data_IF_830561850418
#
_entry.id   IF_830561850418
#
_cell.length_a   1.000
_cell.length_b   1.000
_cell.length_c   1.000
_cell.angle_alpha   90.00
_cell.angle_beta   90.00
_cell.angle_gamma   90.00
#
_symmetry.space_group_name_H-M   'P 1'
#
loop_
_entity.id
_entity.type
_entity.pdbx_description
1 polymer ?
#
# COMPACT_ATOMS: atom_id res chain seq x y z
N UNK A 1 28.25 -12.72 63.14
CA UNK A 1 28.10 -11.95 61.69
C UNK A 1 27.91 -12.99 60.85
N UNK A 2 27.74 -13.50 60.25
CA UNK A 2 27.36 -14.45 58.98
C UNK A 2 26.63 -14.35 57.49
N UNK A 3 25.98 -13.08 58.05
CA UNK A 3 24.60 -12.94 56.37
C UNK A 3 25.47 -12.15 55.30
N UNK A 4 26.59 -11.30 55.35
CA UNK A 4 27.14 -10.86 54.68
C UNK A 4 27.76 -11.61 53.16
N UNK A 5 27.78 -12.92 53.41
CA UNK A 5 28.36 -13.50 52.67
C UNK A 5 28.24 -14.04 51.41
N UNK A 6 27.07 -14.48 52.21
CA UNK A 6 25.95 -15.16 50.93
C UNK A 6 25.42 -14.14 49.76
N UNK A 7 24.97 -12.38 49.90
CA UNK A 7 24.47 -11.61 48.93
C UNK A 7 25.57 -11.19 48.01
N UNK A 8 26.91 -11.27 48.27
CA UNK A 8 27.98 -10.90 46.93
C UNK A 8 27.71 -11.73 46.20
N UNK A 9 27.35 -12.90 46.10
CA UNK A 9 27.94 -14.45 45.35
C UNK A 9 26.28 -14.43 44.51
N UNK A 10 25.28 -13.99 44.93
CA UNK A 10 23.97 -13.76 44.16
C UNK A 10 23.87 -12.83 42.83
N UNK A 11 24.79 -11.54 43.62
CA UNK A 11 24.59 -10.13 42.68
C UNK A 11 25.80 -10.64 41.69
N UNK A 12 26.93 -11.33 41.48
CA UNK A 12 28.00 -11.98 40.15
C UNK A 12 27.02 -12.88 39.55
N UNK A 13 25.71 -13.52 39.83
CA UNK A 13 25.14 -14.28 38.47
C UNK A 13 24.14 -13.50 37.81
N UNK A 14 23.73 -11.68 38.12
CA UNK A 14 23.16 -11.26 37.20
C UNK A 14 23.37 -10.35 36.06
N UNK A 15 24.71 -10.25 36.22
CA UNK A 15 25.61 -9.43 34.84
C UNK A 15 25.61 -9.91 33.82
N UNK A 16 25.49 -11.35 33.62
CA UNK A 16 25.63 -12.16 32.75
C UNK A 16 24.30 -12.39 32.04
N UNK A 17 23.43 -11.82 31.92
CA UNK A 17 22.12 -10.95 31.04
C UNK A 17 22.17 -10.10 30.48
N UNK A 18 23.59 -9.71 29.99
CA UNK A 18 23.96 -8.95 29.00
C UNK A 18 24.28 -9.96 27.39
N UNK A 19 23.31 -10.74 26.71
CA UNK A 19 23.72 -11.12 25.61
C UNK A 19 22.40 -11.30 24.78
N UNK A 20 22.45 -10.74 24.07
CA UNK A 20 21.31 -10.48 22.72
C UNK A 20 19.64 -10.96 22.75
N UNK A 21 19.18 -9.90 23.39
CA UNK A 21 17.88 -10.21 22.79
C UNK A 21 18.08 -9.69 21.27
N UNK A 22 17.98 -10.88 20.30
CA UNK A 22 17.79 -11.07 18.76
C UNK A 22 17.41 -9.70 18.65
N UNK A 23 18.05 -9.19 17.59
CA UNK A 23 17.45 -8.41 16.18
C UNK A 23 16.25 -9.42 15.98
N UNK A 24 15.25 -9.64 16.48
CA UNK A 24 13.98 -10.16 16.05
C UNK A 24 13.54 -9.19 14.74
N UNK A 25 13.98 -9.73 13.39
CA UNK A 25 13.53 -8.68 12.48
C UNK A 25 12.27 -8.61 12.78
N UNK A 26 12.01 -6.93 12.53
CA UNK A 26 10.92 -6.83 12.08
C UNK A 26 11.10 -7.04 10.37
N UNK A 27 10.71 -8.62 10.30
CA UNK A 27 10.50 -9.29 9.12
C UNK A 27 9.27 -9.06 9.59
N UNK A 28 8.56 -7.98 9.30
CA UNK A 28 7.00 -7.48 8.83
C UNK A 28 6.81 -8.69 8.18
N UNK A 29 5.61 -9.47 8.45
CA UNK A 29 5.13 -10.48 8.08
C UNK A 29 4.60 -10.02 6.44
N UNK A 30 5.23 -9.70 5.71
CA UNK A 30 4.70 -8.71 4.24
C UNK A 30 3.65 -9.53 3.94
N UNK A 31 2.50 -8.79 4.16
CA UNK A 31 1.29 -9.42 3.08
C UNK A 31 1.38 -9.40 1.93
N UNK A 32 2.72 -9.28 1.38
CA UNK A 32 3.35 -9.90 0.07
C UNK A 32 3.52 -11.37 0.72
N UNK A 33 2.92 -12.29 0.03
CA UNK A 33 3.06 -13.87 -0.30
C UNK A 33 3.52 -14.41 -1.65
N UNK A 34 4.44 -15.22 -1.90
CA UNK A 34 4.44 -15.51 -3.50
C UNK A 34 4.25 -14.25 -4.67
N UNK A 35 4.47 -13.04 -4.27
CA UNK A 35 4.26 -11.93 -5.26
C UNK A 35 2.37 -11.67 -5.40
N UNK A 36 2.13 -12.08 -4.45
CA UNK A 36 0.97 -11.78 -4.27
C UNK A 36 0.52 -10.64 -3.06
N UNK A 37 -0.41 -9.81 -3.05
CA UNK A 37 -0.70 -9.05 -1.61
C UNK A 37 -1.72 -10.03 -1.16
N UNK A 38 -1.71 -10.25 -0.06
CA UNK A 38 -2.90 -10.64 0.90
C UNK A 38 -3.94 -9.44 1.58
N UNK A 39 -5.09 -9.71 1.23
CA UNK A 39 -5.61 -8.60 1.74
C UNK A 39 -6.77 -9.65 2.48
N UNK A 40 -6.94 -8.16 4.06
CA UNK A 40 -8.19 -8.64 4.71
C UNK A 40 -9.32 -8.20 4.77
N UNK A 41 -10.46 -8.74 4.31
CA UNK A 41 -11.57 -7.73 4.51
C UNK A 41 -12.17 -7.50 6.20
N UNK A 42 -12.36 -6.52 5.43
CA UNK A 42 -12.91 -5.38 7.19
C UNK A 42 -14.38 -5.42 6.90
N UNK A 43 -14.92 -5.12 7.56
CA UNK A 43 -16.48 -4.18 7.90
C UNK A 43 -16.31 -2.56 7.08
N UNK A 44 -17.73 -2.57 6.89
CA UNK A 44 -17.80 -1.23 6.12
C UNK A 44 -16.79 -0.95 4.99
N UNK A 45 -16.70 -1.81 4.22
CA UNK A 45 -15.86 -1.68 2.77
C UNK A 45 -14.29 -1.33 3.05
N UNK A 46 -13.80 -1.74 4.13
CA UNK A 46 -12.46 -1.24 4.42
C UNK A 46 -11.69 -2.80 4.10
N UNK A 47 -10.29 -2.64 4.07
CA UNK A 47 -9.42 -3.59 3.53
C UNK A 47 -8.19 -3.67 4.83
N UNK A 48 -7.75 -4.72 5.35
CA UNK A 48 -6.38 -4.80 6.19
C UNK A 48 -5.60 -5.08 5.23
N UNK A 49 -4.12 -4.57 5.24
CA UNK A 49 -2.77 -5.43 4.53
C UNK A 49 -1.91 -4.61 5.24
N UNK A 50 -0.98 -5.12 5.51
CA UNK A 50 0.37 -5.20 6.44
C UNK A 50 -0.24 -4.54 7.69
N UNK A 51 -1.31 -5.15 8.35
CA UNK A 51 -1.95 -4.57 9.86
C UNK A 51 -2.27 -3.05 9.53
N UNK A 52 -2.50 -2.23 8.41
CA UNK A 52 -2.90 -1.45 8.05
C UNK A 52 -4.14 -1.48 7.43
N UNK A 53 -5.71 -0.39 7.95
CA UNK A 53 -6.84 -0.73 7.32
C UNK A 53 -6.89 0.61 6.96
N UNK A 54 -7.70 0.48 5.68
CA UNK A 54 -7.73 1.42 4.80
C UNK A 54 -8.97 1.43 3.70
N UNK A 55 -9.75 2.44 3.08
CA UNK A 55 -10.66 2.21 2.14
C UNK A 55 -10.20 1.63 0.51
N UNK A 56 -11.33 1.81 -0.26
CA UNK A 56 -10.77 1.12 -1.52
C UNK A 56 -10.34 1.94 -2.22
N UNK A 57 -9.52 2.98 -2.54
CA UNK A 57 -8.96 3.90 -2.97
C UNK A 57 -7.85 4.29 -2.27
N UNK A 58 -7.85 3.73 -0.97
CA UNK A 58 -6.42 3.89 -0.60
C UNK A 58 -5.71 2.74 -0.88
N UNK A 59 -6.77 1.63 -0.47
CA UNK A 59 -6.29 0.25 -1.31
C UNK A 59 -5.36 0.07 -2.69
N UNK A 60 -6.18 0.70 -3.62
CA UNK A 60 -5.74 1.05 -5.09
C UNK A 60 -4.17 1.61 -5.02
N UNK A 61 -4.31 2.74 -4.25
CA UNK A 61 -3.07 3.34 -4.35
C UNK A 61 -1.97 2.19 -3.79
N UNK A 62 -2.16 1.95 -2.71
CA UNK A 62 -1.13 0.70 -2.10
C UNK A 62 -0.78 -0.13 -2.57
N UNK A 63 -1.78 -0.87 -3.51
CA UNK A 63 -1.43 -2.11 -4.35
C UNK A 63 -0.84 -2.07 -5.66
N UNK A 64 -1.08 -0.67 -6.51
CA UNK A 64 -0.33 0.06 -7.63
C UNK A 64 1.03 0.49 -6.94
N UNK A 65 1.81 0.88 -5.63
CA UNK A 65 3.12 1.50 -5.65
C UNK A 65 3.70 -0.09 -4.53
N UNK A 66 3.59 -1.39 -4.31
CA UNK A 66 3.31 -2.55 -4.32
C UNK A 66 3.74 -3.20 -5.41
N UNK A 67 2.84 -2.71 -6.83
CA UNK A 67 3.04 -4.02 -7.80
C UNK A 67 4.40 -3.08 -8.41
N UNK A 68 4.69 -1.34 -8.27
CA UNK A 68 5.79 -1.62 -8.84
C UNK A 68 6.82 -1.64 -8.48
N UNK A 69 7.14 -1.27 -6.72
CA UNK A 69 8.16 -2.09 -5.64
C UNK A 69 8.41 -2.97 -5.88
N UNK A 70 7.63 -4.12 -5.45
CA UNK A 70 7.57 -5.91 -5.24
C UNK A 70 7.38 -6.24 -6.13
N UNK A 71 6.94 -5.84 -7.53
CA UNK A 71 6.93 -6.60 -8.72
C UNK A 71 5.77 -7.58 -8.27
N UNK A 72 4.07 -7.21 -7.67
CA UNK A 72 3.25 -8.22 -8.13
C UNK A 72 2.84 -8.34 -8.95
N UNK A 73 2.31 -9.83 -9.18
CA UNK A 73 1.88 -10.58 -10.09
C UNK A 73 -0.09 -10.98 -9.88
N UNK A 74 -0.59 -10.52 -8.61
CA UNK A 74 -1.91 -10.72 -7.78
C UNK A 74 -2.40 -10.02 -6.39
N UNK A 75 -3.74 -10.30 -6.13
CA UNK A 75 -3.98 -9.53 -5.22
C UNK A 75 -4.81 -11.00 -4.81
N UNK A 76 -4.89 -11.09 -3.70
CA UNK A 76 -5.95 -12.70 -2.94
C UNK A 76 -6.56 -11.96 -1.55
N UNK A 77 -7.67 -11.97 -2.09
CA UNK A 77 -8.83 -11.69 -0.96
C UNK A 77 -9.01 -12.67 0.31
N UNK A 78 -8.87 -12.46 1.69
CA UNK A 78 -8.86 -13.31 2.37
C UNK A 78 -10.40 -13.55 2.61
N UNK A 79 -10.72 -14.93 3.24
CA UNK A 79 -11.61 -15.57 3.87
C UNK A 79 -12.67 -14.51 3.92
N UNK A 80 -13.99 -14.35 3.77
CA UNK A 80 -15.26 -12.95 4.70
C UNK A 80 -15.34 -12.45 4.23
N UNK A 81 -15.07 -11.37 2.86
CA UNK A 81 -14.99 -10.69 1.93
C UNK A 81 -16.75 -10.69 1.59
N UNK A 82 -17.35 -9.51 1.72
CA UNK A 82 -18.55 -9.01 0.76
C UNK A 82 -18.43 -9.45 -0.39
N UNK A 83 -19.66 -9.42 -1.40
CA UNK A 83 -19.61 -9.36 -2.75
C UNK A 83 -19.36 -8.20 -3.34
N UNK A 84 -19.59 -7.33 -2.62
CA UNK A 84 -18.74 -5.68 -3.27
C UNK A 84 -17.06 -5.71 -3.01
N UNK A 85 -16.77 -6.47 -1.56
CA UNK A 85 -15.28 -6.40 -1.65
C UNK A 85 -14.92 -7.08 -2.85
N UNK A 86 -15.01 -8.23 -2.89
CA UNK A 86 -15.01 -9.25 -4.55
C UNK A 86 -14.93 -8.60 -5.54
N UNK A 87 -15.72 -7.70 -5.94
CA UNK A 87 -15.87 -7.16 -7.15
C UNK A 87 -14.87 -5.88 -6.71
N UNK A 88 -14.88 -5.12 -5.62
CA UNK A 88 -13.83 -4.26 -5.16
C UNK A 88 -12.22 -4.52 -6.19
N UNK A 89 -11.37 -5.88 -5.40
CA UNK A 89 -10.79 -6.39 -5.61
C UNK A 89 -10.32 -7.04 -6.44
N UNK A 90 -11.43 -7.53 -7.63
CA UNK A 90 -11.41 -7.84 -9.17
C UNK A 90 -11.12 -6.54 -10.31
N UNK A 91 -12.00 -5.45 -9.81
CA UNK A 91 -11.86 -4.40 -10.19
C UNK A 91 -10.12 -3.67 -10.40
N UNK A 92 -9.60 -3.82 -9.17
CA UNK A 92 -8.24 -3.34 -8.65
C UNK A 92 -7.29 -4.05 -9.90
N UNK A 93 -7.09 -5.56 -9.29
CA UNK A 93 -6.18 -5.97 -10.08
C UNK A 93 -6.83 -6.06 -11.27
N UNK A 94 -7.38 -6.00 -11.98
CA UNK A 94 -7.67 -5.62 -13.74
C UNK A 94 -7.59 -4.91 -14.06
N UNK A 95 -7.34 -2.96 -12.91
CA UNK A 95 -6.93 -1.78 -13.71
C UNK A 95 -5.61 -2.03 -13.33
N UNK A 96 -5.00 -2.43 -12.36
CA UNK A 96 -3.41 -2.60 -12.17
C UNK A 96 -2.78 -4.34 -13.00
N UNK A 97 -3.42 -4.78 -14.13
CA UNK A 97 -3.32 -6.54 -14.72
C UNK A 97 -2.73 -7.48 -13.81
N UNK A 98 -3.11 -7.40 -12.44
CA UNK A 98 -2.79 -8.57 -11.38
C UNK A 98 -4.10 -9.23 -12.00
N UNK A 99 -3.32 -10.52 -11.18
CA UNK A 99 -4.39 -11.83 -10.81
C UNK A 99 -4.78 -11.57 -9.95
N UNK A 100 -6.33 -12.18 -9.63
CA UNK A 100 -7.42 -11.55 -8.49
C UNK A 100 -7.71 -12.68 -8.00
N UNK A 101 -7.42 -13.43 -6.75
CA UNK A 101 -7.87 -14.42 -5.91
C UNK A 101 -9.08 -14.43 -4.58
N UNK A 102 -9.72 -15.06 -4.42
CA UNK A 102 -10.42 -15.43 -3.17
C UNK A 102 -9.85 -16.24 -2.30
N UNK A 103 -9.45 -16.34 -1.15
CA UNK A 103 -9.39 -17.70 -0.39
C UNK A 103 -10.38 -17.87 0.12
N UNK A 104 -10.94 -19.28 -0.33
CA UNK A 104 -12.06 -20.00 0.04
C UNK A 104 -11.95 -21.34 0.75
N UNK A 105 -11.95 -21.79 2.29
CA UNK A 105 -11.30 -22.64 3.00
C UNK A 105 -10.17 -23.29 2.52
N UNK A 106 -9.21 -22.61 2.19
CA UNK A 106 -7.94 -23.14 2.14
C UNK A 106 -7.82 -23.35 0.69
N UNK A 107 -8.88 -23.23 -0.53
CA UNK A 107 -8.32 -23.02 -1.60
C UNK A 107 -8.45 -21.90 -2.49
N UNK A 108 -7.95 -21.03 -3.29
CA UNK A 108 -7.82 -20.10 -4.16
C UNK A 108 -8.83 -20.46 -5.39
N UNK A 109 -9.98 -19.42 -5.33
CA UNK A 109 -10.98 -19.07 -6.49
C UNK A 109 -10.42 -17.67 -7.42
N UNK A 110 -9.90 -18.13 -8.47
CA UNK A 110 -10.09 -16.67 -9.16
C UNK A 110 -10.93 -15.84 -9.15
N UNK A 111 -11.13 -14.48 -8.82
CA UNK A 111 -11.99 -13.54 -9.30
C UNK A 111 -11.93 -12.94 -10.84
N UNK A 112 -12.70 -14.06 -11.30
CA UNK A 112 -13.02 -13.49 -12.92
C UNK A 112 -13.55 -12.74 -13.00
N UNK A 113 -13.76 -11.29 -13.40
CA UNK A 113 -14.57 -9.71 -13.58
C UNK A 113 -14.49 -10.35 -14.86
N UNK A 114 -15.87 -10.67 -16.09
CA UNK A 114 -15.80 -10.47 -17.15
C UNK A 114 -14.93 -8.77 -17.69
N UNK A 115 -14.24 -8.94 -18.74
CA UNK A 115 -13.69 -7.87 -19.86
C UNK A 115 -14.54 -6.81 -20.08
N UNK A 116 -14.46 -5.84 -18.98
CA UNK A 116 -15.29 -4.61 -19.26
C UNK A 116 -14.06 -3.73 -20.22
N UNK A 117 -14.47 -3.74 -21.58
CA UNK A 117 -13.96 -3.27 -22.67
C UNK A 117 -12.15 -2.24 -22.27
N UNK A 118 -11.31 -2.36 -22.77
CA UNK A 118 -10.61 -1.90 -22.46
C UNK A 118 -10.74 -0.50 -22.49
N UNK A 119 -10.05 0.19 -21.06
CA UNK A 119 -9.99 1.64 -20.90
C UNK A 119 -9.51 2.07 -21.92
N UNK A 120 -10.08 3.22 -23.24
CA UNK A 120 -8.98 3.71 -24.14
C UNK A 120 -7.59 4.08 -23.42
N UNK A 121 -6.64 4.41 -24.00
CA UNK A 121 -5.36 4.65 -23.45
C UNK A 121 -5.35 5.87 -22.74
N UNK A 122 -5.00 6.67 -22.22
CA UNK A 122 -5.34 8.41 -21.47
C UNK A 122 -4.67 8.32 -23.02
N UNK A 123 -5.66 9.65 -23.42
CA UNK A 123 -4.66 10.62 -24.32
C UNK A 123 -3.76 10.65 -24.47
N UNK A 124 -2.55 11.00 -25.69
CA UNK A 124 -1.08 11.58 -25.89
C UNK A 124 -1.57 12.57 -25.12
N UNK A 125 -0.27 12.62 -23.79
CA UNK A 125 0.09 14.37 -23.38
C UNK A 125 1.19 14.55 -24.67
N UNK A 126 -0.04 14.95 -26.07
CA UNK A 126 1.49 15.09 -26.77
C UNK A 126 2.04 16.89 -26.39
N UNK A 127 3.39 16.45 -25.79
CA UNK A 127 4.51 16.74 -25.48
C UNK A 127 4.35 18.48 -26.33
N UNK A 128 3.80 19.28 -26.50
CA UNK A 128 4.31 20.42 -27.71
C UNK A 128 4.86 21.40 -26.93
N UNK A 129 6.22 21.32 -27.46
CA UNK A 129 7.16 22.85 -26.57
C UNK A 129 6.36 23.97 -27.00
N UNK A 130 5.52 24.60 -27.09
CA UNK A 130 5.60 25.86 -27.83
C UNK A 130 6.01 26.95 -26.58
N UNK A 131 7.60 27.20 -27.05
CA UNK A 131 8.24 28.35 -26.56
C UNK A 131 7.75 29.36 -28.08
N UNK A 132 7.23 30.19 -27.63
CA UNK A 132 7.02 31.97 -28.07
C UNK A 132 7.37 32.06 -30.09
N UNK A 133 6.74 33.02 -30.49
CA UNK A 133 6.50 34.70 -29.89
C UNK A 133 5.77 35.79 -30.52
N UNK A 134 5.81 36.95 -29.38
CA UNK A 134 5.95 38.18 -29.92
C UNK A 134 4.44 38.59 -30.68
N UNK A 135 3.41 39.31 -30.50
CA UNK A 135 2.92 40.69 -30.73
C UNK A 135 2.92 42.20 -29.71
N UNK A 136 3.89 42.78 -29.95
CA UNK A 136 3.73 44.31 -29.29
C UNK A 136 3.04 45.13 -29.62
N UNK A 137 2.21 45.55 -28.76
CA UNK A 137 1.43 47.40 -29.10
C UNK A 137 0.41 47.46 -27.99
N UNK A 138 0.07 48.50 -27.57
CA UNK A 138 0.65 49.61 -27.30
C UNK A 138 -0.02 50.70 -26.38
N UNK A 139 -0.02 51.73 -25.61
CA UNK A 139 -0.50 52.14 -24.55
C UNK A 139 -1.55 53.07 -24.04
N UNK A 140 -1.96 52.76 -22.95
CA UNK A 140 -2.92 53.90 -22.33
C UNK A 140 -2.16 54.14 -21.28
N UNK A 141 -2.04 55.28 -21.25
CA UNK A 141 -1.46 56.47 -19.75
C UNK A 141 -2.21 57.42 -19.23
N UNK A 142 -2.18 57.26 -18.01
CA UNK A 142 -2.80 58.34 -17.13
C UNK A 142 -3.76 58.56 -16.21
N UNK A 143 -2.62 58.04 -14.91
CA UNK A 143 -2.51 59.30 -13.87
C UNK A 143 -3.57 58.95 -12.45
N UNK A 144 -3.00 59.31 -11.27
CA UNK A 144 -3.41 58.21 -9.93
C UNK A 144 -4.25 59.55 -9.31
N UNK A 145 -4.89 58.83 -8.09
CA UNK A 145 -6.02 59.41 -7.60
C UNK A 145 -6.08 61.08 -7.04
N UNK A 146 -6.77 62.01 -6.89
CA UNK A 146 -7.62 63.08 -6.01
C UNK A 146 -8.45 63.71 -5.88
N UNK A 147 -9.03 62.86 -4.12
CA UNK A 147 -10.22 63.84 -3.67
C UNK A 147 -10.08 63.14 -1.88
#
# INVERSE_FOLDING_TARGET
MNGAKAMKNLMRGLVLATGMVVAAGAFARSDVRDGNAMVQPVKSDRYSIDGSTMGKAELFGYISDLKDREQLTGIVLKKGGSDEQRKSIGSIARTLQLKAFEQEGGELKSIDLPAAAATPAPPPIENKPEAAPAASAEPAAAAPPEH
#
